data_IF_592052006941
#
_entry.id   IF_592052006941
#
_cell.length_a   1.000
_cell.length_b   1.000
_cell.length_c   1.000
_cell.angle_alpha   90.00
_cell.angle_beta   90.00
_cell.angle_gamma   90.00
#
_symmetry.space_group_name_H-M   'P 1'
#
loop_
_entity.id
_entity.type
_entity.pdbx_description
1 polymer ?
#
# COMPACT_ATOMS: atom_id res chain seq x y z
N UNK A 1 -16.96 -2.99 12.90
CA UNK A 1 -17.79 -3.59 11.32
C UNK A 1 -16.63 -5.30 12.03
N UNK A 2 -17.16 -6.28 11.22
CA UNK A 2 -16.52 -7.57 11.98
C UNK A 2 -16.92 -8.14 10.59
N UNK A 3 -15.48 -8.98 10.17
CA UNK A 3 -15.53 -9.70 8.78
C UNK A 3 -15.61 -11.71 9.50
N UNK A 4 -16.60 -11.74 8.51
CA UNK A 4 -16.69 -13.54 8.75
C UNK A 4 -15.37 -14.02 7.30
N UNK A 5 -14.82 -15.05 7.48
CA UNK A 5 -14.15 -15.84 6.86
C UNK A 5 -14.29 -17.07 6.70
N UNK A 6 -14.96 -17.51 5.66
CA UNK A 6 -15.53 -18.86 5.52
C UNK A 6 -14.18 -19.56 4.54
N UNK A 7 -14.06 -20.30 5.00
CA UNK A 7 -12.79 -21.73 4.16
C UNK A 7 -11.43 -20.67 4.00
N UNK A 8 -11.23 -20.00 4.64
CA UNK A 8 -9.90 -18.83 4.47
C UNK A 8 -8.90 -19.72 4.05
N UNK A 9 -7.53 -19.17 3.31
CA UNK A 9 -6.37 -20.06 3.12
C UNK A 9 -5.62 -20.13 4.27
N UNK A 10 -5.25 -21.52 4.38
CA UNK A 10 -4.41 -21.44 6.21
C UNK A 10 -3.13 -20.77 5.94
N UNK A 11 -2.27 -20.58 4.90
CA UNK A 11 -1.19 -19.33 4.78
C UNK A 11 -1.24 -18.16 5.49
N UNK A 12 -2.45 -17.88 5.60
CA UNK A 12 -3.25 -16.91 6.15
C UNK A 12 -2.92 -16.43 7.48
N UNK A 13 -2.81 -17.61 8.25
CA UNK A 13 -2.70 -17.86 9.44
C UNK A 13 -1.19 -17.71 10.22
N UNK A 14 -1.02 -17.44 11.56
CA UNK A 14 0.14 -17.97 12.17
C UNK A 14 -0.38 -18.23 13.42
N UNK A 15 -0.80 -20.03 14.06
CA UNK A 15 -1.12 -20.21 15.34
C UNK A 15 -2.62 -19.94 15.52
N UNK A 16 -3.30 -20.19 14.68
CA UNK A 16 -4.75 -19.63 13.88
C UNK A 16 -5.32 -18.09 14.47
N UNK A 17 -4.40 -17.76 14.04
CA UNK A 17 -4.66 -15.87 14.14
C UNK A 17 -4.32 -15.20 12.93
N UNK A 18 -5.11 -14.63 12.22
CA UNK A 18 -4.74 -14.20 10.98
C UNK A 18 -3.51 -13.08 10.84
N UNK A 19 -2.60 -13.10 9.82
CA UNK A 19 -1.38 -12.44 9.78
C UNK A 19 -1.87 -10.50 9.43
N UNK A 20 -1.85 -10.03 10.67
CA UNK A 20 -1.96 -8.38 10.91
C UNK A 20 -2.14 -7.83 9.95
N UNK A 21 -1.02 -7.92 9.19
CA UNK A 21 -1.35 -6.71 7.24
C UNK A 21 -2.18 -7.57 6.68
N UNK A 22 -2.39 -8.75 6.58
CA UNK A 22 -3.66 -9.39 5.47
C UNK A 22 -4.88 -9.13 6.25
N UNK A 23 -5.21 -8.94 7.75
CA UNK A 23 -6.35 -7.87 8.37
C UNK A 23 -6.34 -6.68 7.74
N UNK A 24 -5.51 -6.26 7.72
CA UNK A 24 -5.45 -4.45 6.94
C UNK A 24 -5.74 -4.22 5.83
N UNK A 25 -5.36 -5.92 4.92
CA UNK A 25 -5.80 -5.49 3.91
C UNK A 25 -6.90 -5.50 3.42
N UNK A 26 -7.43 -6.55 3.61
CA UNK A 26 -8.68 -7.09 4.04
C UNK A 26 -9.77 -6.00 4.51
N UNK A 27 -9.44 -5.03 5.28
CA UNK A 27 -10.22 -3.83 5.22
C UNK A 27 -10.15 -2.62 4.41
N UNK A 28 -8.75 -3.08 3.91
CA UNK A 28 -8.42 -1.82 3.30
C UNK A 28 -9.02 -1.63 1.22
N UNK A 29 -9.28 -3.32 1.10
CA UNK A 29 -10.09 -3.84 0.18
C UNK A 29 -11.39 -3.72 0.26
N UNK A 30 -12.28 -3.46 1.33
CA UNK A 30 -13.70 -3.10 1.69
C UNK A 30 -14.09 -1.70 1.33
N UNK A 31 -13.08 -0.48 2.03
CA UNK A 31 -12.96 0.32 2.41
C UNK A 31 -12.69 1.26 0.60
N UNK A 32 -12.21 0.84 -0.20
CA UNK A 32 -11.65 0.94 -1.86
C UNK A 32 -12.91 0.67 -2.05
N UNK A 33 -13.30 -0.57 -2.54
CA UNK A 33 -14.53 -0.81 -3.11
C UNK A 33 -15.70 -0.57 -2.33
N UNK A 34 -16.40 0.10 -1.85
CA UNK A 34 -17.07 0.62 -1.25
C UNK A 34 -17.09 2.24 -1.57
N UNK A 35 -16.43 2.64 -1.34
CA UNK A 35 -15.66 4.20 -2.05
C UNK A 35 -16.25 4.30 -2.98
N UNK A 36 -15.54 3.60 -3.98
CA UNK A 36 -15.50 3.67 -4.92
C UNK A 36 -16.91 3.43 -5.95
N UNK A 37 -17.35 2.29 -5.46
CA UNK A 37 -18.83 1.97 -6.15
C UNK A 37 -19.68 3.49 -5.89
N UNK A 38 -19.61 3.72 -4.41
CA UNK A 38 -20.59 4.70 -4.07
C UNK A 38 -20.29 6.18 -4.70
N UNK A 39 -19.18 6.19 -5.25
CA UNK A 39 -18.67 7.75 -5.60
C UNK A 39 -19.16 7.71 -7.27
N UNK A 40 -19.15 6.42 -8.01
CA UNK A 40 -19.09 5.98 -9.32
C UNK A 40 -21.12 5.96 -9.32
N UNK A 41 -21.54 4.88 -8.52
CA UNK A 41 -22.99 4.82 -8.01
C UNK A 41 -24.07 5.96 -7.70
N UNK A 42 -23.50 6.69 -7.06
CA UNK A 42 -24.29 7.54 -6.40
C UNK A 42 -24.51 8.97 -6.30
N UNK A 43 -24.71 9.64 -7.37
CA UNK A 43 -24.87 10.82 -8.39
C UNK A 43 -24.81 12.15 -7.09
N UNK A 44 -25.40 12.06 -5.76
CA UNK A 44 -25.31 12.76 -4.68
C UNK A 44 -23.97 13.23 -4.44
N UNK A 45 -22.68 12.71 -4.21
CA UNK A 45 -21.22 13.21 -3.98
C UNK A 45 -20.92 13.79 -5.08
N UNK A 46 -21.01 13.00 -6.09
CA UNK A 46 -20.46 13.49 -7.21
C UNK A 46 -21.25 13.47 -8.25
N UNK A 47 -22.45 14.81 -8.49
CA UNK A 47 -23.47 15.31 -9.12
C UNK A 47 -22.57 14.96 -10.82
N UNK A 48 -22.39 13.83 -11.60
CA UNK A 48 -22.24 14.14 -12.90
C UNK A 48 -21.35 13.62 -13.10
N UNK A 49 -20.35 12.73 -12.49
CA UNK A 49 -19.46 12.02 -12.81
C UNK A 49 -19.22 11.43 -13.97
N UNK A 50 -18.24 12.53 -15.13
CA UNK A 50 -17.91 12.04 -16.29
C UNK A 50 -16.49 11.13 -15.99
N UNK A 51 -16.55 9.71 -16.65
CA UNK A 51 -15.92 9.02 -16.45
C UNK A 51 -14.60 9.24 -17.88
N UNK A 52 -15.09 10.29 -19.00
CA UNK A 52 -14.06 10.75 -20.11
C UNK A 52 -13.46 12.19 -19.69
N UNK A 53 -13.97 12.85 -18.95
CA UNK A 53 -14.02 14.27 -18.10
C UNK A 53 -11.89 13.72 -17.55
N UNK A 54 -11.24 14.51 -18.16
CA UNK A 54 -9.79 14.00 -17.59
C UNK A 54 -9.63 14.74 -16.32
N UNK A 55 -10.32 15.98 -15.71
CA UNK A 55 -10.39 16.74 -14.85
C UNK A 55 -10.96 15.76 -13.89
N UNK A 56 -12.11 15.10 -14.11
CA UNK A 56 -12.51 14.31 -13.34
C UNK A 56 -12.32 12.82 -12.88
N UNK A 57 -11.89 12.09 -13.72
CA UNK A 57 -10.86 10.84 -13.22
C UNK A 57 -9.54 11.52 -12.58
N UNK A 58 -8.55 12.41 -13.08
CA UNK A 58 -8.04 13.12 -11.60
C UNK A 58 -8.23 13.36 -10.32
N UNK A 59 -9.82 13.96 -9.91
CA UNK A 59 -10.09 14.49 -9.13
C UNK A 59 -10.60 12.80 -8.26
N UNK A 60 -11.34 11.93 -9.08
CA UNK A 60 -11.41 10.80 -8.42
C UNK A 60 -10.50 10.09 -7.52
N UNK A 61 -8.76 9.71 -8.75
CA UNK A 61 -7.94 9.19 -8.36
C UNK A 61 -7.31 9.86 -6.65
N UNK A 62 -7.58 11.57 -6.78
CA UNK A 62 -6.89 12.11 -5.51
C UNK A 62 -8.02 11.44 -4.58
N UNK A 63 -9.34 11.47 -5.08
CA UNK A 63 -10.60 10.94 -3.61
C UNK A 63 -10.53 9.79 -3.27
N UNK A 64 -9.91 9.11 -4.05
CA UNK A 64 -9.48 7.75 -3.51
C UNK A 64 -8.10 7.96 -2.82
N UNK A 65 -7.35 8.16 -3.27
CA UNK A 65 -6.04 8.13 -2.26
C UNK A 65 -5.60 8.92 -0.91
N UNK A 66 -6.98 10.11 -1.28
CA UNK A 66 -7.12 10.59 -0.01
C UNK A 66 -8.35 9.79 1.09
N UNK A 67 -9.26 9.11 0.40
CA UNK A 67 -10.27 8.43 1.30
C UNK A 67 -9.23 7.00 1.76
N UNK A 68 -7.94 6.70 1.58
CA UNK A 68 -7.28 5.49 1.66
C UNK A 68 -6.09 6.12 2.56
N UNK A 69 -6.19 7.10 2.88
CA UNK A 69 -5.31 8.29 3.78
C UNK A 69 -3.69 8.03 3.53
N UNK A 70 -3.44 7.87 2.15
CA UNK A 70 -2.23 7.67 1.31
C UNK A 70 -1.56 9.17 1.32
N UNK A 71 -2.13 10.36 1.44
CA UNK A 71 -2.19 11.78 0.96
C UNK A 71 -1.81 12.31 2.66
N UNK A 72 -0.46 12.68 2.51
CA UNK A 72 -0.09 13.17 3.71
C UNK A 72 0.37 14.89 3.91
N UNK A 73 -0.46 15.63 4.46
CA UNK A 73 -0.10 17.31 3.79
C UNK A 73 1.08 17.52 5.09
N UNK A 74 2.34 18.40 4.33
CA UNK A 74 3.57 18.94 5.57
C UNK A 74 4.36 17.73 5.63
N UNK A 75 3.81 16.92 5.22
CA UNK A 75 5.90 16.09 4.97
C UNK A 75 6.40 16.65 3.77
N UNK A 76 7.45 16.44 4.12
CA UNK A 76 9.06 16.80 3.32
C UNK A 76 8.81 15.06 1.92
N UNK A 77 8.81 15.68 0.90
CA UNK A 77 8.84 14.67 -0.34
C UNK A 77 9.87 13.93 -0.39
N UNK A 78 9.49 12.55 0.21
CA UNK A 78 10.43 11.31 0.73
C UNK A 78 9.61 9.74 0.17
N UNK A 79 8.44 9.75 -0.82
CA UNK A 79 8.04 8.58 -1.01
C UNK A 79 8.72 8.28 -2.94
N UNK A 80 9.40 7.33 -2.96
CA UNK A 80 9.79 6.21 -3.78
C UNK A 80 8.76 5.64 -4.86
N UNK A 81 8.71 5.93 -5.87
CA UNK A 81 8.19 4.40 -6.75
C UNK A 81 8.97 3.82 -7.42
N UNK A 82 9.21 2.64 -6.85
CA UNK A 82 9.29 1.63 -8.03
C UNK A 82 8.85 0.73 -8.43
N UNK A 83 9.16 0.68 -10.12
CA UNK A 83 8.83 -0.50 -11.21
C UNK A 83 9.74 -1.38 -11.15
N UNK A 84 9.45 -2.57 -11.63
CA UNK A 84 10.10 -3.94 -12.32
C UNK A 84 9.44 -4.87 -12.12
N UNK A 85 10.25 -6.12 -12.62
CA UNK A 85 9.29 -7.32 -13.60
C UNK A 85 9.05 -8.18 -12.06
N UNK A 86 7.60 -8.75 -12.12
CA UNK A 86 7.13 -10.19 -11.35
C UNK A 86 7.66 -11.20 -10.82
N UNK A 87 8.78 -11.93 -12.24
CA UNK A 87 9.48 -12.69 -12.09
C UNK A 87 10.88 -12.20 -12.48
N UNK A 88 11.56 -12.13 -11.24
CA UNK A 88 13.30 -11.91 -11.74
C UNK A 88 14.08 -12.93 -11.33
N UNK A 89 15.66 -12.96 -11.27
CA UNK A 89 16.32 -13.62 -11.04
C UNK A 89 17.17 -13.28 -9.61
N UNK A 90 17.93 -14.28 -8.67
CA UNK A 90 18.05 -13.89 -7.95
C UNK A 90 18.87 -12.67 -7.55
N UNK A 91 20.29 -12.72 -8.89
CA UNK A 91 20.97 -11.43 -8.37
C UNK A 91 20.54 -10.33 -8.47
N UNK A 92 18.85 -9.96 -9.76
CA UNK A 92 18.17 -8.85 -9.75
C UNK A 92 17.24 -8.81 -8.29
N UNK A 93 16.67 -9.59 -8.06
CA UNK A 93 16.39 -9.74 -6.45
C UNK A 93 17.20 -8.88 -5.30
N UNK A 94 18.03 -9.35 -5.58
CA UNK A 94 19.27 -9.15 -3.93
C UNK A 94 20.03 -7.61 -4.81
N UNK A 95 19.61 -7.23 -5.85
CA UNK A 95 20.23 -5.85 -6.29
C UNK A 95 18.98 -4.96 -5.91
N UNK A 96 17.58 -4.99 -6.46
CA UNK A 96 16.65 -4.28 -5.90
C UNK A 96 16.41 -4.69 -4.19
N UNK A 97 16.69 -5.45 -3.51
CA UNK A 97 16.24 -5.53 -1.58
C UNK A 97 18.15 -4.38 -2.08
N UNK A 98 19.35 -4.20 -1.88
CA UNK A 98 20.20 -3.60 -2.05
C UNK A 98 19.89 -1.92 -2.03
N UNK A 99 19.27 -1.88 -3.03
CA UNK A 99 18.53 -0.49 -3.67
C UNK A 99 17.66 0.00 -2.17
N UNK A 100 16.63 -0.94 -2.25
CA UNK A 100 15.80 -0.65 -0.92
C UNK A 100 16.51 -0.38 0.41
N UNK A 101 17.77 -0.88 0.90
CA UNK A 101 18.25 -0.54 1.53
C UNK A 101 19.00 0.55 1.82
N UNK A 102 19.30 0.94 0.89
CA UNK A 102 20.00 2.20 0.64
C UNK A 102 19.17 3.75 0.57
N UNK A 103 17.78 3.15 0.10
CA UNK A 103 16.83 4.18 0.73
C UNK A 103 16.60 4.10 1.49
N UNK A 104 15.70 3.41 2.03
CA UNK A 104 15.48 3.26 3.77
C UNK A 104 16.70 3.89 4.51
N UNK A 105 18.10 3.76 4.73
CA UNK A 105 18.71 4.06 5.07
C UNK A 105 19.38 5.84 4.89
N UNK A 106 18.26 6.48 4.32
CA UNK A 106 18.07 7.65 4.07
C UNK A 106 16.30 8.31 4.30
N UNK A 107 15.81 7.57 5.53
CA UNK A 107 14.83 7.74 5.57
C UNK A 107 13.40 8.21 4.26
N UNK A 108 13.70 7.49 2.88
CA UNK A 108 12.91 7.64 2.17
C UNK A 108 11.75 6.63 2.15
N UNK A 109 10.76 6.95 2.10
CA UNK A 109 9.73 5.53 2.15
C UNK A 109 9.36 4.77 0.40
N UNK A 110 8.65 3.74 0.22
CA UNK A 110 8.62 2.94 -1.24
C UNK A 110 6.86 2.52 -1.53
N UNK A 111 7.02 3.09 -2.55
CA UNK A 111 5.41 2.65 -3.41
C UNK A 111 5.95 1.80 -4.59
N UNK A 112 4.81 0.37 -4.74
CA UNK A 112 5.04 -0.45 -5.80
C UNK A 112 3.84 -1.12 -6.19
N UNK A 113 3.98 -1.90 -7.45
CA UNK A 113 2.68 -2.73 -8.08
C UNK A 113 2.29 -3.23 -7.35
N UNK A 114 2.22 -3.58 -5.90
CA UNK A 114 1.43 -5.10 -5.87
C UNK A 114 2.24 -6.22 -5.70
N UNK A 115 3.07 -7.22 -5.43
CA UNK A 115 3.77 -8.84 -5.95
C UNK A 115 4.93 -8.76 -5.68
N UNK A 116 5.46 -10.07 -5.96
CA UNK A 116 6.63 -10.90 -5.72
C UNK A 116 7.83 -9.96 -6.98
N UNK A 117 8.83 -10.37 -7.06
CA UNK A 117 10.00 -9.79 -7.37
C UNK A 117 10.79 -8.87 -6.78
N UNK A 118 10.66 -7.78 -8.27
CA UNK A 118 11.06 -6.38 -8.05
C UNK A 118 10.09 -5.47 -7.03
N UNK A 119 9.21 -5.48 -7.23
CA UNK A 119 7.69 -4.63 -6.35
C UNK A 119 7.58 -5.30 -4.69
N UNK A 120 8.63 -6.28 -4.33
CA UNK A 120 8.45 -6.67 -3.04
C UNK A 120 10.05 -6.60 -2.92
N UNK A 121 11.03 -6.68 -3.27
CA UNK A 121 12.17 -6.53 -2.76
C UNK A 121 13.00 -5.65 -2.33
N UNK A 122 12.46 -4.01 -2.63
CA UNK A 122 13.00 -3.06 -2.10
C UNK A 122 12.30 -2.84 -0.95
N UNK A 123 11.22 -2.52 -0.99
CA UNK A 123 10.01 -3.04 0.66
C UNK A 123 10.86 -3.77 1.31
N UNK A 124 11.34 -5.04 1.00
CA UNK A 124 12.28 -5.61 2.36
C UNK A 124 13.34 -5.29 2.98
N UNK A 125 14.02 -4.69 1.71
CA UNK A 125 15.72 -3.89 1.88
C UNK A 125 15.36 -2.57 2.45
N UNK A 126 13.99 -1.61 2.47
CA UNK A 126 14.17 -0.55 3.04
C UNK A 126 13.60 -0.61 4.43
N UNK A 127 12.81 -1.66 4.56
CA UNK A 127 12.38 -2.16 6.42
C UNK A 127 13.99 -2.17 6.74
N UNK A 128 14.89 -3.00 6.76
CA UNK A 128 15.92 -3.15 7.54
C UNK A 128 16.40 -1.97 7.28
N UNK A 129 16.84 -0.67 6.39
CA UNK A 129 17.21 0.43 6.43
C UNK A 129 16.52 1.26 7.63
N UNK A 130 14.93 1.16 7.29
CA UNK A 130 14.40 1.85 8.32
C UNK A 130 14.88 1.63 9.60
N UNK A 131 14.53 0.52 9.90
CA UNK A 131 15.13 0.00 11.24
C UNK A 131 16.61 0.54 11.86
N UNK A 132 17.35 0.50 10.67
CA UNK A 132 18.82 0.97 11.35
C UNK A 132 18.62 2.27 11.82
N UNK A 133 18.23 3.15 11.05
CA UNK A 133 18.27 4.42 10.66
C UNK A 133 16.70 4.90 12.37
N UNK A 134 16.07 4.19 13.25
CA UNK A 134 15.09 4.31 14.15
C UNK A 134 13.78 4.77 13.40
N UNK A 135 13.83 4.84 11.76
CA UNK A 135 12.52 5.81 11.07
C UNK A 135 11.24 4.98 11.45
N UNK A 136 10.61 5.82 12.20
CA UNK A 136 9.17 5.00 12.74
C UNK A 136 8.11 5.18 11.95
N UNK A 137 8.14 6.22 11.08
CA UNK A 137 7.24 6.64 10.52
C UNK A 137 7.03 5.72 8.43
N UNK A 138 7.40 5.20 8.50
CA UNK A 138 7.78 4.11 7.55
C UNK A 138 6.49 4.12 6.64
N UNK A 139 6.44 4.15 5.01
CA UNK A 139 5.32 4.00 4.96
C UNK A 139 5.81 3.42 3.38
N UNK A 140 5.09 1.86 3.31
CA UNK A 140 5.61 1.22 2.13
C UNK A 140 4.43 0.70 2.01
N UNK A 141 3.97 1.23 0.42
CA UNK A 141 2.24 1.59 -0.54
C UNK A 141 2.44 0.62 -1.64
N UNK A 142 1.29 -0.39 -1.25
CA UNK A 142 1.01 -1.02 -2.62
C UNK A 142 -0.13 -0.51 -3.27
N UNK A 143 0.21 -0.27 -4.33
CA UNK A 143 -1.14 -0.02 -5.61
C UNK A 143 -1.25 -1.19 -6.57
N UNK A 144 -2.25 -1.83 -5.94
CA UNK A 144 -2.99 -3.33 -7.02
C UNK A 144 -4.00 -2.11 -8.18
N UNK A 145 -4.42 -2.58 -9.01
CA UNK A 145 -5.43 -1.84 -10.13
C UNK A 145 -7.41 -1.38 -9.46
N UNK A 146 -7.42 -2.34 -8.02
CA UNK A 146 -8.04 -2.22 -6.94
C UNK A 146 -8.32 -1.70 -5.90
N UNK A 147 -6.61 -1.64 -5.40
CA UNK A 147 -6.51 -1.80 -3.96
C UNK A 147 -4.86 -0.79 -3.48
N UNK A 148 -5.56 0.57 -2.64
CA UNK A 148 -4.52 0.60 -2.12
C UNK A 148 -4.32 0.35 -0.88
N UNK A 149 -2.93 -0.29 -0.52
CA UNK A 149 -2.55 -1.13 1.42
C UNK A 149 -1.40 -0.55 1.58
N UNK A 150 -1.01 -0.01 3.16
CA UNK A 150 -0.08 0.01 3.60
C UNK A 150 0.02 -1.33 4.04
N UNK A 151 1.63 -1.81 3.63
CA UNK A 151 2.56 -2.75 4.55
C UNK A 151 3.00 -2.18 5.42
N UNK A 152 2.56 -2.68 6.90
CA UNK A 152 2.83 -2.34 8.16
C UNK A 152 4.17 -1.78 8.00
N UNK A 153 4.64 -0.61 8.69
CA UNK A 153 5.41 -0.81 9.95
C UNK A 153 4.42 -0.22 11.22
N UNK A 154 4.88 -0.76 12.11
CA UNK A 154 4.46 -0.51 13.45
C UNK A 154 3.85 0.66 14.07
N UNK A 155 2.61 0.02 14.24
CA UNK A 155 1.61 0.77 15.33
C UNK A 155 1.99 0.93 16.66
N UNK A 156 2.53 2.07 17.20
CA UNK A 156 2.93 2.08 18.54
C UNK A 156 1.85 1.16 19.58
N UNK A 157 2.51 0.34 20.23
CA UNK A 157 1.76 -0.29 21.28
C UNK A 157 1.01 0.98 22.29
N UNK A 158 -0.06 0.77 22.72
CA UNK A 158 -1.38 1.62 22.81
C UNK A 158 -0.29 2.64 24.46
N UNK A 159 -0.99 3.90 24.67
CA UNK A 159 -1.50 4.34 25.64
C UNK A 159 -3.28 3.98 25.94
#
# INVERSE_FOLDING_TARGET
>A
MKLELINPPEDAFVDGRIIRSLQANLFAVLRDILFVYGQIHNTVRFPNLDLESSVHITNLVFSILRNARALHVGEAPNMIVCWGGHSINENEYLYARRVGTQLGLRELNICTGCGPGAMEAPMKGAAVGHAQQRYKDSRFIGHDRTIHYRCGTTEPAGQ
#
